data_IF_926493189278
#
_entry.id   IF_926493189278
#
_cell.length_a   1.000
_cell.length_b   1.000
_cell.length_c   1.000
_cell.angle_alpha   90.00
_cell.angle_beta   90.00
_cell.angle_gamma   90.00
#
_symmetry.space_group_name_H-M   'P 1'
#
loop_
_entity.id
_entity.type
_entity.pdbx_description
1 polymer ?
#
# COMPACT_ATOMS: atom_id res chain seq x y z
N UNK A 1 95.26 -34.23 16.90
CA UNK A 1 94.62 -34.31 17.92
C UNK A 1 93.62 -33.26 18.04
N UNK A 2 92.28 -33.87 17.86
CA UNK A 2 91.07 -33.67 18.76
C UNK A 2 90.60 -31.96 18.47
N UNK A 3 89.54 -31.73 18.08
CA UNK A 3 88.40 -31.58 18.02
C UNK A 3 87.54 -31.25 17.07
N UNK A 4 86.26 -31.91 16.72
CA UNK A 4 84.95 -32.34 16.62
C UNK A 4 84.62 -30.37 16.64
N UNK A 5 83.21 -30.67 15.07
CA UNK A 5 82.40 -29.91 15.40
C UNK A 5 81.37 -30.34 14.60
N UNK A 6 80.38 -30.81 15.28
CA UNK A 6 78.79 -31.02 14.89
C UNK A 6 78.86 -30.35 13.53
N UNK A 7 78.13 -30.96 12.44
CA UNK A 7 77.36 -30.37 11.13
C UNK A 7 75.49 -30.72 12.01
N UNK A 8 75.00 -29.50 12.55
CA UNK A 8 73.87 -29.33 12.60
C UNK A 8 72.93 -29.77 11.62
N UNK A 9 72.01 -30.68 11.47
CA UNK A 9 71.02 -30.97 10.57
C UNK A 9 69.71 -29.88 10.99
N UNK A 10 69.54 -29.02 10.26
CA UNK A 10 68.24 -27.93 10.29
C UNK A 10 67.53 -28.15 9.11
N UNK A 11 66.33 -28.92 9.45
CA UNK A 11 65.23 -29.02 8.28
C UNK A 11 64.17 -29.26 9.04
N UNK A 12 63.10 -28.34 8.98
CA UNK A 12 61.42 -28.70 8.91
C UNK A 12 60.95 -28.06 10.25
N UNK A 13 60.91 -26.59 10.35
CA UNK A 13 59.76 -26.21 11.38
C UNK A 13 57.99 -26.31 10.77
N UNK A 14 57.58 -27.65 11.49
CA UNK A 14 56.40 -28.03 11.66
C UNK A 14 55.73 -27.09 12.88
N UNK A 15 55.11 -25.94 12.93
CA UNK A 15 54.43 -24.65 13.11
C UNK A 15 52.84 -25.40 12.86
N UNK A 16 52.30 -26.37 14.13
CA UNK A 16 51.00 -26.59 14.27
C UNK A 16 50.24 -25.62 14.75
N UNK A 17 49.52 -25.30 13.76
CA UNK A 17 48.66 -23.95 13.85
C UNK A 17 47.28 -24.40 14.10
N UNK A 18 47.26 -24.20 16.02
CA UNK A 18 45.99 -23.97 16.09
C UNK A 18 44.83 -23.15 16.05
N UNK A 19 44.05 -23.50 14.74
CA UNK A 19 42.78 -23.07 14.18
C UNK A 19 41.64 -23.90 15.02
N UNK A 20 41.34 -23.78 15.92
CA UNK A 20 39.84 -23.84 16.55
C UNK A 20 39.23 -22.95 16.14
N UNK A 21 39.01 -24.26 14.65
CA UNK A 21 37.78 -24.46 13.68
C UNK A 21 35.97 -24.31 14.52
N UNK A 22 35.91 -23.00 15.21
CA UNK A 22 34.74 -22.87 15.82
C UNK A 22 34.28 -22.41 14.35
N UNK A 23 33.59 -23.62 13.83
CA UNK A 23 32.48 -22.94 12.71
C UNK A 23 31.37 -22.01 13.23
N UNK A 24 31.20 -21.18 12.89
CA UNK A 24 30.46 -20.30 13.07
C UNK A 24 29.27 -20.81 12.60
N UNK A 25 28.33 -21.47 13.40
CA UNK A 25 27.29 -22.00 13.34
C UNK A 25 26.27 -20.83 12.86
N UNK A 26 26.11 -20.14 11.61
CA UNK A 26 25.43 -19.49 10.82
C UNK A 26 24.02 -19.87 11.17
N UNK A 27 23.41 -20.32 12.16
CA UNK A 27 21.84 -20.73 12.57
C UNK A 27 21.65 -19.44 12.02
N UNK A 28 20.98 -19.66 10.80
CA UNK A 28 20.01 -18.77 9.79
C UNK A 28 18.44 -19.79 10.38
N UNK A 29 18.29 -18.98 11.45
CA UNK A 29 17.15 -18.86 12.60
C UNK A 29 16.11 -18.22 11.84
N UNK A 30 15.95 -18.14 10.29
CA UNK A 30 14.61 -17.54 9.58
C UNK A 30 13.34 -18.42 9.69
N UNK A 31 13.77 -19.48 10.66
CA UNK A 31 12.42 -20.06 10.95
C UNK A 31 11.87 -19.67 11.98
N UNK A 32 12.16 -19.20 13.07
CA UNK A 32 11.42 -18.81 14.24
C UNK A 32 11.17 -17.27 14.02
N UNK A 33 9.83 -17.51 13.29
CA UNK A 33 8.95 -16.09 13.06
C UNK A 33 8.49 -16.37 11.92
N UNK A 34 8.64 -17.11 11.23
CA UNK A 34 7.51 -17.08 10.09
C UNK A 34 5.91 -17.11 10.38
N UNK A 35 5.38 -16.65 10.60
CA UNK A 35 3.75 -16.55 10.43
C UNK A 35 3.59 -17.50 9.05
N UNK A 36 3.97 -19.10 8.78
CA UNK A 36 3.08 -19.93 8.86
C UNK A 36 1.49 -20.02 8.55
N UNK A 37 0.86 -18.13 8.08
CA UNK A 37 -0.45 -18.28 7.89
C UNK A 37 -1.29 -17.22 7.17
N UNK A 38 -0.13 -16.03 6.03
CA UNK A 38 -0.36 -15.48 5.54
C UNK A 38 -1.35 -15.61 4.34
N UNK A 39 -1.07 -16.76 3.66
CA UNK A 39 -2.51 -17.48 2.97
C UNK A 39 -3.84 -17.27 3.10
N UNK A 40 -3.78 -17.70 4.06
CA UNK A 40 -5.57 -17.42 4.13
C UNK A 40 -6.41 -16.15 5.10
N UNK A 41 -5.60 -15.15 3.70
CA UNK A 41 -6.44 -13.81 3.01
C UNK A 41 -7.06 -14.81 2.39
N UNK A 42 -8.73 -14.75 2.71
CA UNK A 42 -9.71 -15.65 1.48
C UNK A 42 -9.86 -14.84 0.02
N UNK A 43 -9.82 -15.66 -1.16
CA UNK A 43 -9.89 -14.73 -2.32
C UNK A 43 -10.83 -13.79 -2.48
N UNK A 44 -11.81 -14.39 -1.98
CA UNK A 44 -12.99 -13.13 -1.46
C UNK A 44 -12.54 -11.79 -0.78
N UNK A 45 -11.65 -12.10 0.34
CA UNK A 45 -11.76 -10.35 0.93
C UNK A 45 -10.72 -9.95 0.28
N UNK A 46 -9.90 -10.36 -0.71
CA UNK A 46 -9.10 -9.59 -1.64
C UNK A 46 -9.77 -9.02 -2.98
N UNK A 47 -10.45 -9.82 -3.11
CA UNK A 47 -11.91 -9.77 -4.56
C UNK A 47 -12.43 -8.27 -4.33
N UNK A 48 -13.14 -8.38 -2.87
CA UNK A 48 -14.03 -7.18 -2.48
C UNK A 48 -12.91 -5.60 -2.02
N UNK A 49 -11.77 -5.67 -1.62
CA UNK A 49 -10.99 -5.09 -1.64
C UNK A 49 -10.65 -3.88 -2.89
N UNK A 50 -10.38 -5.24 -3.92
CA UNK A 50 -9.68 -4.20 -4.99
C UNK A 50 -11.16 -3.68 -6.09
N UNK A 51 -12.40 -4.23 -5.34
CA UNK A 51 -13.72 -3.95 -6.51
C UNK A 51 -14.01 -2.44 -5.11
N UNK A 52 -14.10 -2.23 -4.51
CA UNK A 52 -13.93 -0.89 -3.71
C UNK A 52 -13.06 0.14 -4.06
N UNK A 53 -11.60 0.08 -4.35
CA UNK A 53 -10.53 0.55 -5.06
C UNK A 53 -11.14 0.69 -6.38
N UNK A 54 -11.37 0.31 -7.02
CA UNK A 54 -12.08 -0.23 -8.65
C UNK A 54 -13.19 0.86 -8.61
N UNK A 55 -14.26 0.85 -7.51
CA UNK A 55 -14.96 1.47 -7.93
C UNK A 55 -14.75 3.42 -7.54
N UNK A 56 -13.83 3.45 -6.51
CA UNK A 56 -12.88 4.71 -6.28
C UNK A 56 -12.66 5.14 -7.67
N UNK A 57 -11.49 4.40 -8.42
CA UNK A 57 -10.74 5.09 -9.24
C UNK A 57 -11.97 5.26 -10.57
N UNK A 58 -12.56 4.58 -10.78
CA UNK A 58 -13.87 5.11 -11.87
C UNK A 58 -14.96 6.01 -11.36
N UNK A 59 -14.72 6.23 -10.35
CA UNK A 59 -15.38 7.71 -9.70
C UNK A 59 -15.16 8.79 -10.32
N UNK A 60 -13.65 8.78 -9.66
CA UNK A 60 -12.59 9.96 -9.66
C UNK A 60 -12.90 10.31 -11.24
N UNK A 61 -12.52 8.97 -11.67
CA UNK A 61 -12.34 9.12 -13.17
C UNK A 61 -13.60 10.10 -14.19
N UNK A 62 -14.90 9.35 -13.53
CA UNK A 62 -16.36 10.09 -14.18
C UNK A 62 -16.42 11.40 -13.62
N UNK A 63 -15.90 12.12 -12.39
CA UNK A 63 -16.01 13.27 -11.88
C UNK A 63 -15.08 13.90 -12.72
N UNK A 64 -13.64 13.79 -13.58
CA UNK A 64 -12.96 14.42 -13.92
C UNK A 64 -13.44 14.69 -15.32
N UNK A 65 -14.22 13.36 -16.32
CA UNK A 65 -14.97 13.56 -17.56
C UNK A 65 -16.01 14.68 -17.51
N UNK A 66 -16.95 14.82 -16.34
CA UNK A 66 -18.25 14.77 -16.38
C UNK A 66 -17.94 16.64 -15.44
N UNK A 67 -18.27 17.76 -16.38
CA UNK A 67 -17.99 19.16 -16.08
C UNK A 67 -19.32 19.45 -15.02
N UNK A 68 -20.64 18.50 -14.89
CA UNK A 68 -21.36 18.15 -13.89
C UNK A 68 -21.07 17.54 -12.38
N UNK A 69 -20.63 16.77 -12.32
CA UNK A 69 -20.05 16.26 -11.32
C UNK A 69 -18.93 17.26 -10.65
N UNK A 70 -18.22 17.37 -11.31
CA UNK A 70 -17.49 18.48 -11.35
C UNK A 70 -17.62 19.72 -10.22
N UNK A 71 -18.80 20.36 -11.15
CA UNK A 71 -19.13 21.43 -10.93
C UNK A 71 -20.17 21.23 -9.42
N UNK A 72 -20.81 19.75 -9.07
CA UNK A 72 -21.28 19.67 -8.00
C UNK A 72 -20.48 19.83 -6.86
N UNK A 73 -19.37 18.93 -6.75
CA UNK A 73 -18.26 18.69 -5.94
C UNK A 73 -17.46 20.05 -5.66
N UNK A 74 -17.28 20.88 -6.76
CA UNK A 74 -16.52 22.18 -6.59
C UNK A 74 -17.59 22.93 -5.41
N UNK A 75 -19.02 22.76 -6.01
CA UNK A 75 -19.81 23.95 -5.38
C UNK A 75 -20.23 23.42 -3.67
N UNK A 76 -20.03 21.51 -3.54
CA UNK A 76 -20.38 21.29 -2.32
C UNK A 76 -19.03 21.67 -1.60
N UNK A 77 -17.86 21.47 -2.08
CA UNK A 77 -16.64 22.30 -1.52
C UNK A 77 -16.63 23.58 -0.81
N UNK A 78 -16.97 24.47 -1.60
CA UNK A 78 -17.07 25.43 -1.44
C UNK A 78 -17.81 26.01 0.24
N UNK A 79 -19.16 25.27 0.35
CA UNK A 79 -19.90 24.80 1.46
C UNK A 79 -19.14 24.49 2.26
N UNK A 80 -18.26 23.09 2.31
CA UNK A 80 -17.18 22.74 3.21
C UNK A 80 -16.37 23.49 3.88
N UNK A 81 -16.01 24.09 2.98
CA UNK A 81 -14.41 24.97 3.11
C UNK A 81 -13.06 23.95 2.94
N UNK A 82 -13.65 22.79 2.16
CA UNK A 82 -12.45 22.14 2.10
C UNK A 82 -11.54 22.95 1.09
N UNK A 83 -9.94 22.94 1.41
CA UNK A 83 -8.69 23.57 0.28
C UNK A 83 -8.74 22.79 -0.53
N UNK A 84 -8.86 21.60 -0.63
CA UNK A 84 -8.40 20.55 -2.11
C UNK A 84 -9.36 19.90 -2.67
N UNK A 85 -8.74 19.98 -3.82
CA UNK A 85 -9.54 19.30 -4.88
C UNK A 85 -9.35 17.49 -4.83
N UNK A 86 -10.38 16.66 -4.89
CA UNK A 86 -10.79 15.53 -5.50
C UNK A 86 -10.22 15.23 -6.95
N UNK A 87 -9.74 15.97 -7.63
CA UNK A 87 -8.90 15.60 -8.73
C UNK A 87 -7.51 15.53 -8.89
N UNK A 88 -6.67 16.23 -8.09
CA UNK A 88 -5.19 16.97 -7.62
C UNK A 88 -4.68 15.25 -7.11
N UNK A 89 -5.38 14.59 -6.27
CA UNK A 89 -4.30 13.64 -5.79
C UNK A 89 -4.25 12.19 -6.23
N UNK A 90 -5.49 12.01 -7.56
CA UNK A 90 -4.80 10.50 -8.02
C UNK A 90 -4.31 10.43 -9.43
N UNK A 91 -2.82 11.35 -9.93
CA UNK A 91 -2.25 11.51 -10.31
C UNK A 91 -1.24 10.57 -10.51
N UNK A 92 -0.88 9.52 -11.16
CA UNK A 92 -0.37 8.65 -11.24
C UNK A 92 1.18 8.96 -10.64
N UNK A 93 1.64 7.96 -9.42
CA UNK A 93 3.05 7.30 -9.13
C UNK A 93 2.32 6.09 -7.74
N UNK A 94 3.67 5.31 -6.97
CA UNK A 94 3.53 5.04 -6.16
C UNK A 94 2.28 4.72 -4.78
N UNK A 95 2.30 5.68 -4.92
CA UNK A 95 1.43 6.27 -3.90
C UNK A 95 0.06 6.70 -4.35
N UNK A 96 -0.39 6.29 -5.31
CA UNK A 96 -1.51 6.46 -5.59
C UNK A 96 -2.77 5.61 -5.67
N UNK A 97 -2.74 4.50 -4.67
CA UNK A 97 -3.87 3.89 -3.55
C UNK A 97 -3.86 4.56 -2.40
N UNK A 98 -2.63 4.99 -1.60
CA UNK A 98 -2.99 5.43 -0.49
C UNK A 98 -3.85 6.96 -0.81
N UNK A 99 -3.32 7.83 -1.61
CA UNK A 99 -3.65 9.11 -1.82
C UNK A 99 -5.64 9.13 -1.88
N UNK A 100 -5.48 8.09 -3.22
CA UNK A 100 -6.78 8.39 -3.74
C UNK A 100 -7.61 7.89 -2.80
N UNK A 101 -7.60 7.19 -1.75
CA UNK A 101 -8.13 6.15 -0.50
C UNK A 101 -8.42 7.52 0.67
N UNK A 102 -7.16 8.00 0.76
CA UNK A 102 -7.06 9.12 1.63
C UNK A 102 -8.41 10.56 1.08
N UNK A 103 -7.80 11.08 -0.42
CA UNK A 103 -8.88 12.00 -1.23
C UNK A 103 -10.54 11.14 -0.74
N UNK A 104 -10.74 10.78 -1.27
CA UNK A 104 -12.35 9.50 -1.15
C UNK A 104 -12.40 9.46 0.11
N UNK A 105 -12.14 9.83 1.36
CA UNK A 105 -12.41 9.48 2.99
C UNK A 105 -12.19 11.22 2.98
N UNK A 106 -11.55 11.53 2.80
CA UNK A 106 -11.75 13.52 3.28
C UNK A 106 -12.54 14.05 2.29
N UNK A 107 -13.46 12.85 0.91
CA UNK A 107 -14.75 13.78 0.75
C UNK A 107 -15.52 13.53 0.73
N UNK A 108 -15.81 12.34 1.73
CA UNK A 108 -16.76 11.45 2.20
C UNK A 108 -18.12 11.62 2.05
N UNK A 109 -18.33 13.49 2.89
CA UNK A 109 -19.69 13.55 3.44
C UNK A 109 -19.90 14.31 1.59
N UNK A 110 -19.23 14.88 1.09
CA UNK A 110 -19.68 15.59 -0.42
C UNK A 110 -20.05 14.22 -1.02
N UNK A 111 -19.24 12.79 -1.21
CA UNK A 111 -19.84 11.73 -1.80
C UNK A 111 -21.03 11.57 -1.52
N UNK A 112 -21.00 11.08 -0.64
CA UNK A 112 -22.52 10.49 0.23
C UNK A 112 -23.76 12.06 -0.51
N UNK A 113 -23.87 13.12 -0.46
CA UNK A 113 -24.54 14.12 -0.99
C UNK A 113 -24.58 13.92 -1.94
N UNK A 114 -23.63 13.92 -2.89
CA UNK A 114 -23.57 13.33 -4.29
C UNK A 114 -24.76 12.05 -4.61
N UNK A 115 -24.36 11.36 -3.70
CA UNK A 115 -25.41 9.72 -4.26
C UNK A 115 -26.62 10.36 -3.63
N UNK A 116 -27.05 11.00 -2.58
CA UNK A 116 -28.36 11.38 -2.12
C UNK A 116 -29.09 12.23 -3.84
N UNK A 117 -28.12 13.21 -4.01
CA UNK A 117 -28.74 14.36 -4.53
C UNK A 117 -28.31 13.81 -6.62
N UNK A 118 -28.21 12.83 -6.88
CA UNK A 118 -27.84 11.84 -7.79
C UNK A 118 -29.01 12.14 -9.03
N UNK A 119 -30.19 12.50 -8.59
CA UNK A 119 -31.25 12.33 -9.57
C UNK A 119 -32.12 13.42 -9.82
N UNK A 120 -31.62 14.53 -9.06
CA UNK A 120 -31.62 16.26 -9.16
C UNK A 120 -30.59 16.48 -9.69
N UNK A 121 -29.81 16.01 -10.33
CA UNK A 121 -28.67 16.53 -11.32
C UNK A 121 -29.23 16.10 -13.07
N UNK A 122 -28.98 17.02 -13.68
CA UNK A 122 -29.19 16.56 -15.39
C UNK A 122 -28.57 15.98 -15.80
N UNK A 123 -28.40 14.26 -15.01
CA UNK A 123 -27.95 13.42 -15.88
C UNK A 123 -28.74 12.58 -16.55
N UNK A 124 -28.20 11.99 -17.84
CA UNK A 124 -28.91 11.18 -18.67
C UNK A 124 -28.77 9.84 -17.98
N UNK A 125 -29.85 8.82 -18.40
CA UNK A 125 -30.13 7.68 -17.75
C UNK A 125 -28.84 6.70 -17.35
N UNK A 126 -27.64 6.91 -18.86
CA UNK A 126 -26.63 6.40 -19.29
C UNK A 126 -25.87 6.29 -17.64
N UNK A 127 -25.79 7.77 -17.78
CA UNK A 127 -24.70 8.29 -16.51
C UNK A 127 -25.54 8.06 -15.46
N UNK A 128 -26.31 8.34 -14.66
CA UNK A 128 -27.12 7.65 -13.52
C UNK A 128 -27.00 6.64 -13.51
N UNK A 129 -27.18 5.32 -13.90
CA UNK A 129 -26.77 3.90 -14.42
C UNK A 129 -25.09 3.77 -13.45
N UNK A 130 -24.28 4.37 -14.25
CA UNK A 130 -22.78 4.48 -14.04
C UNK A 130 -22.82 4.96 -12.66
N UNK A 131 -23.27 6.42 -12.44
CA UNK A 131 -23.12 6.62 -11.01
C UNK A 131 -23.37 5.56 -9.44
N UNK A 132 -24.53 5.38 -9.81
CA UNK A 132 -24.77 3.85 -8.90
C UNK A 132 -24.34 3.01 -9.33
N UNK A 133 -23.60 2.67 -10.29
CA UNK A 133 -22.50 1.52 -10.11
C UNK A 133 -21.03 1.96 -9.24
N UNK A 134 -20.90 3.19 -8.88
CA UNK A 134 -19.60 3.63 -8.32
C UNK A 134 -20.12 4.24 -6.75
N UNK A 135 -21.25 3.79 -6.30
CA UNK A 135 -21.39 3.86 -4.72
C UNK A 135 -20.72 2.67 -4.22
N UNK A 136 -20.50 3.39 -3.00
CA UNK A 136 -19.71 2.37 -2.49
C UNK A 136 -20.51 1.99 -0.97
N UNK A 137 -21.01 0.99 -0.93
CA UNK A 137 -21.79 0.51 0.57
C UNK A 137 -21.23 0.64 1.46
N UNK A 138 -21.49 0.38 2.69
CA UNK A 138 -21.04 0.66 3.99
C UNK A 138 -19.98 -0.26 4.26
N UNK A 139 -19.64 -1.85 4.02
CA UNK A 139 -18.92 -2.43 4.37
C UNK A 139 -17.92 -1.95 3.44
N UNK A 140 -17.87 -1.91 1.63
CA UNK A 140 -16.73 -1.31 1.39
C UNK A 140 -16.44 0.50 1.82
N UNK A 141 -17.00 1.16 2.00
CA UNK A 141 -16.48 1.91 3.04
C UNK A 141 -15.26 1.63 4.66
N UNK A 142 -15.94 1.10 5.43
CA UNK A 142 -15.61 0.60 6.23
C UNK A 142 -14.16 -0.52 5.56
N UNK A 143 -13.98 -0.85 4.96
CA UNK A 143 -12.82 -1.49 4.16
C UNK A 143 -11.55 -0.50 3.46
N UNK A 144 -12.34 0.86 3.20
CA UNK A 144 -11.53 1.95 2.81
C UNK A 144 -10.95 2.46 3.90
N UNK A 145 -11.78 2.29 5.64
CA UNK A 145 -11.21 3.05 6.20
C UNK A 145 -9.54 2.31 7.06
N UNK A 146 -10.34 0.40 6.77
CA UNK A 146 -9.12 -0.12 7.24
C UNK A 146 -7.85 -0.48 6.21
N UNK A 147 -8.18 -0.58 4.89
CA UNK A 147 -6.69 0.04 3.85
C UNK A 147 -6.31 1.21 4.16
N UNK A 148 -6.99 2.42 4.46
CA UNK A 148 -6.21 3.85 4.44
C UNK A 148 -5.10 3.49 6.17
N UNK A 149 -5.83 2.56 7.06
CA UNK A 149 -4.79 2.92 8.12
C UNK A 149 -3.38 1.62 8.17
N UNK A 150 -4.09 0.94 7.35
CA UNK A 150 -2.68 0.03 6.34
C UNK A 150 -1.64 0.76 5.54
N UNK A 151 -2.29 1.41 4.75
CA UNK A 151 -0.97 2.51 4.00
C UNK A 151 -0.79 3.48 4.52
N UNK A 152 -0.85 3.81 5.67
CA UNK A 152 -0.67 4.87 6.58
C UNK A 152 0.46 4.31 7.55
N UNK A 153 1.05 3.21 7.66
CA UNK A 153 2.38 2.55 8.64
C UNK A 153 3.07 3.04 7.32
N UNK A 154 3.06 2.16 6.42
CA UNK A 154 3.91 2.14 5.28
C UNK A 154 4.04 3.75 4.72
N UNK A 155 3.58 4.66 4.56
CA UNK A 155 3.36 6.36 4.38
C UNK A 155 4.68 6.96 5.59
N UNK A 156 4.18 6.53 6.49
CA UNK A 156 4.69 7.46 7.49
C UNK A 156 6.99 6.16 8.01
N UNK A 157 6.52 5.29 7.13
CA UNK A 157 8.21 4.80 6.93
C UNK A 157 8.70 5.43 6.53
N UNK A 158 8.38 5.94 5.17
CA UNK A 158 9.31 6.47 4.03
C UNK A 158 9.20 7.65 4.13
#
# INVERSE_FOLDING_TARGET
>A
MIDDDDLSSGEDDAMSDDSSDTSDVVNDNWEEGVLEDLTSITCIEQYTINQAIKKCRDFVKAVSKSSILSNFINKEKGKDKLSNSLMIDCKSRWSSTHRLVQSILFHKSIIGRLYAEKYELNLTRKQLIKLTGYELNRDEWIILDCVQEVLNSFFEAT
#
